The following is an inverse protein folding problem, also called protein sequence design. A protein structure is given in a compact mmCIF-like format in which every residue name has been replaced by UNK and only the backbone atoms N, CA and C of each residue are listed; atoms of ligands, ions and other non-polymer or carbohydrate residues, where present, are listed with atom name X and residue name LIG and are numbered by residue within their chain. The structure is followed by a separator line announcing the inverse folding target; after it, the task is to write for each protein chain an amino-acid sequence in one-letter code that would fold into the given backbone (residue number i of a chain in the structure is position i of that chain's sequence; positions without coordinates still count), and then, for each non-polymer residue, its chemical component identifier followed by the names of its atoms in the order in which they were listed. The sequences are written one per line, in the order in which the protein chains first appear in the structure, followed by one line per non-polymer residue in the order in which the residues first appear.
data_IF_969933210972
#
_entry.id   IF_969933210972
#
_cell.length_a   1.000
_cell.length_b   1.000
_cell.length_c   1.000
_cell.angle_alpha   90.00
_cell.angle_beta   90.00
_cell.angle_gamma   90.00
#
_symmetry.space_group_name_H-M   'P 1'
#
loop_
_entity.id
_entity.type
_entity.pdbx_description
1 polymer ?
#
# COMPACT_ATOMS: atom_id res chain seq x y z
N UNK A 1 -11.71 30.14 -0.97
CA UNK A 1 -10.35 28.86 -1.54
C UNK A 1 -9.72 28.05 -0.33
N UNK A 2 -9.28 28.25 0.57
CA UNK A 2 -8.54 27.55 1.35
C UNK A 2 -9.64 26.69 2.06
N UNK A 3 -10.58 26.84 1.71
CA UNK A 3 -11.42 25.06 2.30
C UNK A 3 -11.32 24.38 1.13
N UNK A 4 -11.20 24.80 0.10
CA UNK A 4 -11.41 22.99 -1.14
C UNK A 4 -9.51 23.19 -1.37
N UNK A 5 -8.71 23.88 -1.16
CA UNK A 5 -7.51 23.46 -0.91
C UNK A 5 -7.61 22.35 0.72
N UNK A 6 -7.59 23.04 1.69
CA UNK A 6 -7.86 22.01 3.15
C UNK A 6 -8.22 20.46 2.60
N UNK A 7 -9.17 20.86 2.01
CA UNK A 7 -10.38 19.13 1.45
C UNK A 7 -9.12 18.30 1.08
N UNK A 8 -8.54 18.82 -0.24
CA UNK A 8 -7.99 18.13 -0.98
C UNK A 8 -7.02 17.25 -0.46
N UNK A 9 -6.14 18.43 0.39
CA UNK A 9 -5.34 18.42 1.16
C UNK A 9 -5.31 17.48 1.93
N UNK A 10 -6.74 17.18 2.84
CA UNK A 10 -6.65 16.00 3.68
C UNK A 10 -7.20 14.44 3.02
N UNK A 11 -7.44 14.82 2.10
CA UNK A 11 -7.65 13.84 0.81
C UNK A 11 -6.35 13.35 0.17
N UNK A 12 -5.24 13.69 -0.08
CA UNK A 12 -4.11 13.68 -0.51
C UNK A 12 -3.50 13.06 0.69
N UNK A 13 -3.58 13.25 1.87
CA UNK A 13 -2.91 12.61 2.74
C UNK A 13 -3.35 11.85 3.52
N UNK A 14 -4.53 11.40 3.29
CA UNK A 14 -5.48 10.00 3.44
C UNK A 14 -5.00 8.65 2.55
N UNK A 15 -4.80 9.36 1.14
CA UNK A 15 -4.58 8.19 -0.13
C UNK A 15 -3.28 7.96 -0.02
N UNK A 16 -1.78 8.97 0.72
CA UNK A 16 -0.90 8.93 1.03
C UNK A 16 -0.34 7.16 1.87
N UNK A 17 -1.47 8.02 3.00
CA UNK A 17 -1.86 6.99 4.31
C UNK A 17 -1.77 5.41 3.49
N UNK A 18 -3.11 5.53 2.94
CA UNK A 18 -3.48 4.37 2.47
C UNK A 18 -2.44 3.50 1.44
N UNK A 19 -2.04 4.05 0.37
CA UNK A 19 -1.01 3.85 -0.21
C UNK A 19 0.39 3.45 0.80
N UNK A 20 0.43 4.42 1.04
CA UNK A 20 1.65 4.02 1.97
C UNK A 20 2.01 2.27 2.65
N UNK A 21 0.59 1.83 3.82
CA UNK A 21 0.55 0.96 3.97
C UNK A 21 0.44 -0.15 2.73
N UNK A 22 -0.12 -0.07 1.94
CA UNK A 22 0.09 -0.93 0.57
C UNK A 22 0.59 -1.47 -0.18
N UNK A 23 1.72 -0.44 -0.21
CA UNK A 23 2.92 -0.63 -1.40
C UNK A 23 3.96 -1.46 -0.71
N UNK A 24 4.05 -1.78 0.33
CA UNK A 24 4.99 -2.71 1.22
C UNK A 24 4.17 -4.13 0.73
N UNK A 25 2.96 -3.94 1.18
CA UNK A 25 2.09 -5.39 0.97
C UNK A 25 1.79 -5.84 -0.36
N UNK A 26 1.86 -5.03 -1.42
CA UNK A 26 2.11 -5.45 -3.19
C UNK A 26 3.45 -5.39 -3.31
N UNK A 27 4.25 -5.31 -2.78
CA UNK A 27 5.58 -5.63 -2.90
C UNK A 27 6.47 -7.20 -2.63
N UNK A 28 5.63 -6.98 -1.43
CA UNK A 28 6.05 -8.83 -0.37
C UNK A 28 4.94 -10.04 -1.71
N UNK A 29 3.78 -9.89 -1.96
CA UNK A 29 3.12 -10.52 -2.54
C UNK A 29 3.33 -10.60 -4.02
N UNK A 30 3.62 -9.47 -4.32
CA UNK A 30 4.63 -10.05 -5.90
C UNK A 30 5.87 -10.70 -5.87
N UNK A 31 6.53 -10.36 -4.95
CA UNK A 31 8.17 -10.81 -4.96
C UNK A 31 7.26 -11.80 -4.24
N UNK A 32 6.33 -12.65 -3.16
CA UNK A 32 6.20 -13.92 -3.16
C UNK A 32 5.68 -15.32 -3.99
N UNK A 33 4.85 -14.39 -4.94
CA UNK A 33 4.28 -14.80 -6.29
C UNK A 33 5.20 -15.22 -7.43
N UNK A 34 6.10 -14.22 -7.99
CA UNK A 34 6.76 -14.10 -8.97
C UNK A 34 7.77 -14.98 -8.84
N UNK A 35 8.50 -14.50 -7.48
CA UNK A 35 9.98 -15.85 -7.37
C UNK A 35 10.10 -16.86 -5.90
N UNK A 36 8.96 -17.74 -6.04
CA UNK A 36 8.70 -18.29 -4.91
C UNK A 36 10.31 -19.20 -4.21
N UNK A 37 9.91 -18.74 -2.98
CA UNK A 37 11.66 -19.51 -2.26
C UNK A 37 12.16 -18.10 -1.80
N UNK A 38 11.88 -16.90 -2.48
CA UNK A 38 13.24 -15.95 -2.06
C UNK A 38 12.12 -15.34 -0.34
N UNK A 39 10.55 -15.27 -0.73
CA UNK A 39 9.69 -14.85 1.00
C UNK A 39 8.41 -16.05 0.30
N UNK A 40 8.62 -16.66 1.64
CA UNK A 40 7.48 -17.78 2.18
C UNK A 40 6.35 -17.32 2.95
N UNK A 41 5.25 -16.57 2.33
CA UNK A 41 3.92 -16.01 3.37
C UNK A 41 3.67 -17.02 4.21
N UNK A 42 2.51 -16.76 4.97
CA UNK A 42 2.12 -18.27 5.99
C UNK A 42 0.33 -17.89 5.37
N UNK A 43 0.05 -19.08 4.88
CA UNK A 43 -1.62 -19.08 5.36
C UNK A 43 -2.04 -17.93 6.19
N UNK A 44 -3.49 -17.13 5.46
CA UNK A 44 -3.72 -17.53 4.06
C UNK A 44 -3.10 -16.58 3.24
N UNK A 45 -1.93 -16.50 3.29
CA UNK A 45 -1.30 -15.35 2.24
C UNK A 45 -0.10 -15.80 1.51
N UNK A 46 -0.10 -17.43 1.65
CA UNK A 46 1.01 -18.02 1.05
C UNK A 46 0.77 -17.84 -0.44
#
# INVERSE_FOLDING_TARGET
MELLLGIFSAFGLSASAGLNAYIPLLVVGTISHYFPGIINLAEPFD
#
